data_IF_169016908939
#
_entry.id   IF_169016908939
#
_cell.length_a   1.000
_cell.length_b   1.000
_cell.length_c   1.000
_cell.angle_alpha   90.00
_cell.angle_beta   90.00
_cell.angle_gamma   90.00
#
_symmetry.space_group_name_H-M   'P 1'
#
loop_
_entity.id
_entity.type
_entity.pdbx_description
1 polymer ?
#
# COMPACT_ATOMS: atom_id res chain seq x y z
N UNK A 1 26.74 -60.94 2.40
CA UNK A 1 25.95 -60.70 3.46
C UNK A 1 26.31 -59.65 4.59
N UNK A 2 25.17 -58.18 4.40
CA UNK A 2 25.57 -57.65 5.36
C UNK A 2 24.74 -57.38 6.58
N UNK A 3 25.46 -56.83 7.50
CA UNK A 3 25.05 -57.35 9.03
C UNK A 3 23.92 -55.89 9.40
N UNK A 4 22.86 -56.45 9.90
CA UNK A 4 21.40 -56.05 9.99
C UNK A 4 22.36 -54.64 11.34
N UNK A 5 22.53 -53.46 11.79
CA UNK A 5 22.16 -53.07 12.83
C UNK A 5 20.45 -52.63 13.17
N UNK A 6 20.36 -52.70 14.57
CA UNK A 6 19.11 -52.53 15.05
C UNK A 6 19.64 -51.30 15.87
N UNK A 7 18.50 -50.37 15.39
CA UNK A 7 18.06 -49.17 16.24
C UNK A 7 17.27 -49.59 17.13
N UNK A 8 17.89 -48.58 18.31
CA UNK A 8 17.03 -48.89 19.82
C UNK A 8 15.70 -47.79 19.88
N UNK A 9 14.59 -48.38 20.28
CA UNK A 9 13.65 -47.32 20.65
C UNK A 9 14.40 -46.24 21.51
N UNK A 10 14.04 -45.56 21.68
CA UNK A 10 14.36 -44.09 22.94
C UNK A 10 12.85 -43.75 23.55
N UNK A 11 12.37 -43.95 24.60
CA UNK A 11 11.30 -43.66 25.23
C UNK A 11 11.41 -42.23 25.52
N UNK A 12 10.35 -40.86 25.25
CA UNK A 12 10.94 -39.72 25.81
C UNK A 12 9.59 -39.29 26.40
N UNK A 13 9.93 -39.38 28.04
CA UNK A 13 8.96 -39.41 29.29
C UNK A 13 9.18 -37.78 29.18
N UNK A 14 7.62 -37.22 29.67
CA UNK A 14 7.73 -35.89 29.76
C UNK A 14 8.41 -34.88 30.59
N UNK A 15 8.24 -33.71 29.94
CA UNK A 15 8.56 -32.84 31.15
C UNK A 15 7.59 -31.38 31.23
N UNK A 16 6.87 -31.51 32.34
CA UNK A 16 5.81 -29.94 32.68
C UNK A 16 7.68 -29.17 32.88
N UNK A 17 7.81 -28.05 32.48
CA UNK A 17 8.51 -26.83 32.84
C UNK A 17 7.61 -25.58 32.54
N UNK A 18 6.97 -25.15 33.39
CA UNK A 18 6.84 -23.58 33.54
C UNK A 18 8.13 -22.67 32.78
N UNK A 19 7.90 -21.52 32.16
CA UNK A 19 8.34 -20.49 31.90
C UNK A 19 7.23 -18.95 32.22
N UNK A 20 7.12 -18.78 33.07
CA UNK A 20 6.60 -17.39 33.67
C UNK A 20 8.22 -16.62 33.72
N UNK A 21 7.76 -15.86 32.41
CA UNK A 21 8.37 -14.72 32.15
C UNK A 21 8.23 -14.02 31.19
N UNK A 22 6.63 -13.56 30.48
CA UNK A 22 6.73 -12.63 29.36
C UNK A 22 5.80 -11.58 30.01
N UNK A 23 6.27 -10.92 31.08
CA UNK A 23 5.50 -9.29 31.08
C UNK A 23 6.72 -8.60 31.82
N UNK A 24 8.22 -9.28 31.60
CA UNK A 24 9.01 -8.03 31.17
C UNK A 24 9.59 -7.59 30.41
N UNK A 25 9.41 -7.92 29.02
CA UNK A 25 9.58 -7.50 27.72
C UNK A 25 8.31 -6.36 26.77
N UNK A 26 7.28 -6.29 27.42
CA UNK A 26 6.19 -5.52 27.17
C UNK A 26 6.60 -4.25 27.60
N UNK A 27 7.20 -3.79 28.50
CA UNK A 27 7.54 -2.53 28.53
C UNK A 27 8.85 -1.26 27.84
N UNK A 28 9.32 -2.62 27.48
CA UNK A 28 10.41 -1.88 26.46
C UNK A 28 9.79 -1.12 24.98
N UNK A 29 8.96 -1.91 24.81
CA UNK A 29 8.37 -1.28 23.18
C UNK A 29 7.24 -0.12 23.45
N UNK A 30 6.97 -0.04 24.83
CA UNK A 30 5.71 1.14 24.59
C UNK A 30 6.61 2.53 25.03
N UNK A 31 7.40 1.92 25.43
CA UNK A 31 9.34 3.25 25.48
C UNK A 31 9.37 3.85 24.40
N UNK A 32 10.29 2.47 23.57
CA UNK A 32 10.06 2.78 22.08
C UNK A 32 9.64 3.59 21.11
N UNK A 33 8.00 3.12 20.91
CA UNK A 33 6.45 3.71 20.25
C UNK A 33 6.87 5.56 20.88
N UNK A 34 6.83 5.92 21.93
CA UNK A 34 6.88 7.07 22.74
C UNK A 34 7.71 7.98 22.60
N UNK A 35 8.87 7.69 21.63
CA UNK A 35 9.97 8.45 21.55
C UNK A 35 10.11 9.04 20.62
N UNK A 36 9.40 8.26 18.89
CA UNK A 36 9.75 8.53 18.35
C UNK A 36 8.59 9.69 17.23
N UNK A 37 7.25 9.66 18.00
CA UNK A 37 5.98 10.18 17.82
C UNK A 37 5.94 11.39 18.63
N UNK A 38 6.84 12.80 18.25
CA UNK A 38 6.34 13.63 19.15
C UNK A 38 5.10 14.11 19.56
N UNK A 39 4.61 13.47 20.23
CA UNK A 39 3.04 14.74 21.01
C UNK A 39 3.36 15.36 21.92
N UNK A 40 3.45 16.66 22.15
CA UNK A 40 3.39 17.54 23.46
C UNK A 40 2.31 17.22 24.56
N UNK A 41 2.89 16.95 25.59
CA UNK A 41 1.94 16.80 26.61
C UNK A 41 0.96 17.85 26.77
N UNK A 42 -0.17 17.34 26.52
CA UNK A 42 -1.69 18.29 27.22
C UNK A 42 -1.06 18.03 28.88
N UNK A 43 -1.51 18.62 29.58
CA UNK A 43 -1.09 18.66 31.39
C UNK A 43 -2.29 17.60 31.30
N UNK A 44 -2.17 16.94 32.44
CA UNK A 44 -2.89 16.29 33.23
C UNK A 44 -4.09 16.56 34.14
N UNK A 45 -5.58 16.57 33.63
CA UNK A 45 -6.65 17.03 34.55
C UNK A 45 -7.65 16.18 33.26
N UNK A 46 -7.29 14.99 33.30
CA UNK A 46 -8.56 14.28 32.76
C UNK A 46 -8.80 13.33 33.79
N UNK A 47 -10.64 13.20 34.28
CA UNK A 47 -10.93 12.15 34.91
C UNK A 47 -10.55 10.79 34.41
N UNK A 48 -10.27 9.93 35.10
CA UNK A 48 -10.16 8.21 34.38
C UNK A 48 -11.32 7.63 33.99
N UNK A 49 -11.23 7.46 32.55
CA UNK A 49 -11.54 6.99 31.60
C UNK A 49 -11.38 5.10 31.67
N UNK A 50 -13.09 4.85 31.92
CA UNK A 50 -13.18 3.12 31.54
C UNK A 50 -12.89 2.94 30.43
N UNK A 51 -11.33 2.06 30.30
CA UNK A 51 -11.04 2.01 28.94
C UNK A 51 -11.65 0.66 28.18
N UNK A 52 -12.65 0.04 29.28
CA UNK A 52 -13.36 -1.48 28.46
C UNK A 52 -14.15 -1.13 27.24
N UNK A 53 -13.72 -0.41 26.50
CA UNK A 53 -14.86 -0.60 25.79
C UNK A 53 -14.34 0.32 23.92
N UNK A 54 -13.26 0.23 23.39
CA UNK A 54 -12.78 0.93 22.15
C UNK A 54 -13.53 0.23 20.83
N UNK A 55 -14.28 -0.72 20.94
CA UNK A 55 -15.27 -1.67 20.24
C UNK A 55 -16.08 -0.16 19.23
N UNK A 56 -15.00 0.36 17.73
CA UNK A 56 -15.53 0.43 16.43
C UNK A 56 -16.72 1.25 16.62
N UNK A 57 -16.94 2.27 17.62
CA UNK A 57 -18.12 3.20 17.45
C UNK A 57 -18.48 3.72 15.87
N UNK A 58 -19.62 3.20 15.55
CA UNK A 58 -20.81 3.30 14.25
C UNK A 58 -22.04 4.38 14.75
N UNK A 59 -22.08 5.15 13.90
CA UNK A 59 -23.63 6.04 14.06
C UNK A 59 -23.59 6.51 15.55
N UNK A 60 -24.61 6.64 16.01
CA UNK A 60 -25.24 7.56 17.63
C UNK A 60 -23.99 7.77 18.40
N UNK A 61 -22.95 6.10 18.28
CA UNK A 61 -21.99 6.01 19.62
C UNK A 61 -21.10 6.99 19.06
N UNK A 62 -20.49 7.16 18.02
CA UNK A 62 -19.65 7.76 17.41
C UNK A 62 -20.31 9.04 17.57
N UNK A 63 -21.56 9.28 17.41
CA UNK A 63 -22.38 10.92 17.39
C UNK A 63 -22.03 11.30 18.88
N UNK A 64 -22.24 10.65 19.95
CA UNK A 64 -22.43 10.73 21.40
C UNK A 64 -20.33 10.87 21.80
N UNK A 65 -19.80 10.00 21.34
CA UNK A 65 -17.92 10.53 21.46
C UNK A 65 -18.18 11.90 21.06
N UNK A 66 -18.39 12.34 20.14
CA UNK A 66 -18.16 13.85 19.43
C UNK A 66 -19.25 14.57 20.02
N UNK A 67 -20.18 14.49 20.75
CA UNK A 67 -21.53 15.49 21.72
C UNK A 67 -20.27 15.70 23.33
N UNK A 68 -19.45 14.29 23.29
CA UNK A 68 -18.62 14.59 24.52
C UNK A 68 -17.40 15.01 24.01
N UNK A 69 -16.29 14.99 22.76
CA UNK A 69 -15.47 15.40 23.08
C UNK A 69 -14.96 16.50 22.56
N UNK A 70 -15.97 17.42 21.95
CA UNK A 70 -15.43 18.63 21.20
C UNK A 70 -16.71 19.71 21.65
N UNK A 71 -16.42 21.10 22.07
CA UNK A 71 -17.22 21.73 21.92
C UNK A 71 -17.46 22.46 20.43
N UNK A 72 -17.16 21.83 19.37
CA UNK A 72 -17.02 22.26 18.00
C UNK A 72 -18.17 21.51 17.36
N UNK A 73 -18.95 22.78 16.37
CA UNK A 73 -19.98 22.51 15.64
C UNK A 73 -18.93 21.43 14.58
N UNK A 74 -20.00 21.02 13.83
CA UNK A 74 -19.43 19.93 12.95
C UNK A 74 -18.49 20.95 11.61
N UNK A 75 -19.16 21.90 11.41
CA UNK A 75 -18.68 22.92 10.13
C UNK A 75 -17.55 23.08 10.94
N UNK A 76 -17.37 23.43 12.41
CA UNK A 76 -15.78 24.20 12.94
C UNK A 76 -14.76 22.78 12.70
N UNK A 77 -15.34 21.41 12.96
CA UNK A 77 -14.43 19.72 12.79
C UNK A 77 -13.72 19.81 11.64
N UNK A 78 -14.72 20.00 10.39
CA UNK A 78 -14.73 19.91 8.68
C UNK A 78 -13.45 21.04 8.63
N UNK A 79 -13.19 22.01 9.25
CA UNK A 79 -12.53 22.97 8.88
C UNK A 79 -11.38 23.07 9.51
N UNK A 80 -11.13 22.20 10.78
CA UNK A 80 -10.36 22.42 11.70
C UNK A 80 -9.16 20.54 11.40
N UNK A 81 -10.52 19.82 10.49
CA UNK A 81 -9.61 18.57 9.97
C UNK A 81 -9.27 19.00 8.51
N UNK A 82 -9.75 20.04 7.91
CA UNK A 82 -9.04 20.41 6.65
C UNK A 82 -7.74 21.07 6.76
N UNK A 83 -7.54 22.26 8.30
CA UNK A 83 -6.71 23.06 8.04
C UNK A 83 -4.76 21.73 8.76
N UNK A 84 -5.52 20.80 9.57
CA UNK A 84 -4.72 19.98 10.10
C UNK A 84 -4.12 18.73 8.78
N UNK A 85 -4.93 18.14 7.68
CA UNK A 85 -5.04 17.80 6.32
C UNK A 85 -3.73 18.68 5.45
N UNK A 86 -4.11 20.15 5.27
CA UNK A 86 -3.09 21.20 4.89
C UNK A 86 -1.67 21.54 5.33
N UNK A 87 -1.59 21.43 6.66
CA UNK A 87 -0.33 21.65 7.57
C UNK A 87 0.17 19.89 7.12
N UNK A 88 0.07 18.94 7.19
CA UNK A 88 0.18 17.64 7.04
C UNK A 88 1.07 17.41 5.31
N UNK A 89 0.28 17.64 4.46
CA UNK A 89 0.23 18.36 3.13
C UNK A 89 1.53 18.66 2.92
N UNK A 90 1.57 20.38 3.37
CA UNK A 90 3.48 21.34 3.49
C UNK A 90 3.94 20.31 3.83
N UNK A 91 4.04 19.56 4.51
CA UNK A 91 5.61 18.57 5.38
C UNK A 91 5.86 17.21 4.29
N UNK A 92 4.32 16.85 3.79
CA UNK A 92 4.67 15.53 3.11
C UNK A 92 5.02 16.11 1.50
N UNK A 93 4.45 17.15 1.08
CA UNK A 93 5.16 17.58 -0.06
C UNK A 93 6.63 18.16 0.05
N UNK A 94 6.96 18.81 0.64
CA UNK A 94 8.70 18.81 1.34
C UNK A 94 9.12 17.97 1.16
N UNK A 95 9.06 16.94 1.63
CA UNK A 95 9.73 15.46 1.73
C UNK A 95 9.77 14.74 0.57
N UNK A 96 8.77 14.89 -0.29
CA UNK A 96 8.64 14.22 -1.62
C UNK A 96 9.75 15.27 -2.03
N UNK A 97 9.65 16.18 -2.72
CA UNK A 97 10.74 17.37 -3.18
C UNK A 97 12.10 17.05 -3.17
N UNK A 98 12.40 16.85 -1.41
CA UNK A 98 13.68 16.38 -1.02
C UNK A 98 14.17 15.03 -1.49
N UNK A 99 13.05 13.70 -1.34
CA UNK A 99 13.33 12.53 -1.53
C UNK A 99 13.49 12.50 -3.27
N UNK A 100 12.59 13.10 -4.17
CA UNK A 100 12.69 12.84 -5.66
C UNK A 100 14.03 12.85 -6.44
N UNK A 101 14.43 13.81 -5.85
CA UNK A 101 16.38 13.86 -6.30
C UNK A 101 17.08 12.79 -6.19
N UNK A 102 16.83 12.67 -4.96
CA UNK A 102 17.84 11.17 -3.79
C UNK A 102 17.33 10.13 -4.66
N UNK A 103 15.80 9.97 -4.71
CA UNK A 103 15.82 8.68 -5.35
C UNK A 103 16.20 8.26 -7.02
N UNK A 104 16.09 9.72 -7.81
CA UNK A 104 16.59 9.86 -8.98
C UNK A 104 18.08 9.76 -9.29
N UNK A 105 19.10 9.56 -8.33
CA UNK A 105 20.57 9.88 -8.36
C UNK A 105 20.59 7.78 -7.75
N UNK A 106 19.94 7.72 -7.35
CA UNK A 106 19.82 5.55 -7.01
C UNK A 106 19.12 5.20 -8.27
N UNK A 107 18.46 5.91 -9.49
CA UNK A 107 17.90 5.25 -10.37
C UNK A 107 18.03 3.98 -10.81
N UNK A 108 19.23 3.17 -11.04
CA UNK A 108 19.60 1.82 -10.83
C UNK A 108 18.50 0.50 -10.29
N UNK A 109 18.29 1.12 -8.94
CA UNK A 109 18.14 0.61 -8.25
C UNK A 109 16.42 0.99 -7.75
N UNK A 110 16.33 2.05 -7.16
CA UNK A 110 15.40 2.79 -7.25
C UNK A 110 14.21 2.82 -8.39
N UNK A 111 14.50 2.81 -9.64
CA UNK A 111 13.57 3.05 -10.88
C UNK A 111 12.41 2.57 -11.04
N UNK A 112 12.96 1.14 -10.02
CA UNK A 112 11.95 -0.15 -10.61
C UNK A 112 10.76 -0.16 -9.37
N UNK A 113 11.46 0.32 -8.12
CA UNK A 113 10.57 0.71 -7.03
C UNK A 113 9.68 2.03 -7.14
N UNK A 114 10.14 2.86 -7.73
CA UNK A 114 9.39 4.13 -8.38
C UNK A 114 8.75 3.85 -8.92
N UNK A 115 8.76 2.66 -10.34
CA UNK A 115 8.00 3.23 -11.26
C UNK A 115 6.58 2.13 -10.54
N UNK A 116 6.53 1.27 -10.02
CA UNK A 116 5.66 -0.14 -9.60
C UNK A 116 4.91 1.42 -8.62
N UNK A 117 5.62 1.93 -7.78
CA UNK A 117 4.24 3.12 -7.05
C UNK A 117 3.88 3.89 -7.95
N UNK A 118 4.39 4.44 -9.03
CA UNK A 118 3.42 5.00 -10.00
C UNK A 118 2.34 4.30 -10.75
N UNK A 119 2.94 3.21 -10.77
CA UNK A 119 1.50 2.05 -11.51
C UNK A 119 0.38 2.02 -10.66
N UNK A 120 0.76 1.96 -9.16
CA UNK A 120 -0.22 1.99 -8.07
C UNK A 120 -1.10 3.51 -7.65
N UNK A 121 0.13 4.63 -8.42
CA UNK A 121 -0.85 6.10 -7.90
C UNK A 121 -1.85 5.93 -9.90
N UNK A 122 -1.57 5.53 -10.53
CA UNK A 122 -1.78 5.53 -11.84
C UNK A 122 -3.55 4.96 -11.09
N UNK A 123 -3.72 4.13 -10.70
CA UNK A 123 -5.03 3.51 -10.27
C UNK A 123 -5.68 4.33 -8.97
N UNK A 124 -5.12 4.57 -7.77
CA UNK A 124 -5.84 4.86 -6.63
C UNK A 124 -5.36 6.42 -6.65
N UNK A 125 -4.09 7.40 -7.91
CA UNK A 125 -4.08 8.41 -7.04
C UNK A 125 -5.32 9.40 -7.23
N UNK A 126 -5.29 10.64 -6.61
CA UNK A 126 -6.08 12.04 -7.03
C UNK A 126 -5.62 12.58 -8.40
N UNK A 127 -6.28 13.69 -7.84
CA UNK A 127 -6.84 14.27 -9.15
C UNK A 127 -6.83 14.46 -10.77
N UNK A 128 -6.42 14.84 -11.92
CA UNK A 128 -6.90 14.56 -13.50
C UNK A 128 -5.78 13.73 -13.85
N UNK A 129 -6.65 12.67 -13.82
CA UNK A 129 -5.77 11.42 -14.98
C UNK A 129 -4.70 11.57 -16.09
N UNK A 130 -5.08 12.12 -16.64
CA UNK A 130 -4.03 12.42 -17.63
C UNK A 130 -2.74 13.04 -17.60
N UNK A 131 -2.73 13.91 -16.13
CA UNK A 131 -1.68 14.41 -15.59
C UNK A 131 -0.69 13.62 -14.97
N UNK A 132 -1.04 12.41 -14.30
CA UNK A 132 -0.78 11.41 -13.71
C UNK A 132 -0.07 10.64 -14.55
N UNK A 133 -0.97 10.26 -15.94
CA UNK A 133 0.03 9.55 -16.59
C UNK A 133 0.86 10.01 -17.22
N UNK A 134 0.84 11.41 -17.66
CA UNK A 134 1.90 12.33 -18.46
C UNK A 134 3.21 12.25 -17.13
N UNK A 135 2.78 12.37 -15.90
CA UNK A 135 4.22 12.20 -14.91
C UNK A 135 4.88 11.14 -14.97
N UNK A 136 4.14 10.14 -15.01
CA UNK A 136 4.28 8.84 -14.80
C UNK A 136 5.26 7.97 -15.97
N UNK A 137 4.95 8.48 -17.23
CA UNK A 137 4.88 8.08 -18.20
C UNK A 137 6.59 8.90 -18.92
N UNK A 138 6.57 10.43 -18.72
CA UNK A 138 7.63 11.04 -18.21
C UNK A 138 8.52 10.34 -17.62
N UNK A 139 8.54 10.16 -16.81
CA UNK A 139 8.83 9.58 -15.64
C UNK A 139 9.97 8.46 -16.14
N UNK A 140 8.84 7.50 -16.26
CA UNK A 140 9.58 6.41 -16.79
C UNK A 140 10.62 6.33 -18.35
N UNK A 141 10.20 7.32 -19.03
CA UNK A 141 10.99 7.77 -19.89
C UNK A 141 12.13 8.39 -19.59
N UNK A 142 12.67 9.31 -18.44
CA UNK A 142 13.54 9.68 -18.30
C UNK A 142 14.39 8.96 -17.53
N UNK A 143 13.68 8.42 -16.80
CA UNK A 143 14.72 6.96 -15.95
C UNK A 143 15.65 5.62 -16.95
N UNK A 144 14.79 5.60 -17.74
CA UNK A 144 15.06 4.60 -19.07
C UNK A 144 16.41 5.53 -20.03
N UNK A 145 16.42 7.10 -20.16
CA UNK A 145 17.03 7.39 -21.10
C UNK A 145 18.68 7.10 -20.91
N UNK A 146 19.14 6.50 -21.79
CA UNK A 146 19.79 5.59 -21.69
C UNK A 146 20.61 4.26 -21.67
N UNK A 147 19.30 3.50 -21.52
CA UNK A 147 19.39 1.70 -21.70
C UNK A 147 18.23 1.71 -22.20
N UNK A 148 18.02 1.02 -23.61
CA UNK A 148 16.80 0.63 -24.12
C UNK A 148 16.05 -0.94 -22.96
N UNK A 149 17.19 -1.76 -22.84
CA UNK A 149 16.98 -2.74 -21.72
C UNK A 149 15.90 -2.14 -20.64
N UNK A 150 16.49 -0.85 -19.93
CA UNK A 150 15.95 -0.34 -18.72
C UNK A 150 14.62 0.05 -19.05
N UNK A 151 14.67 0.83 -20.13
CA UNK A 151 13.27 1.22 -20.18
C UNK A 151 12.14 0.45 -20.92
N UNK A 152 12.32 -0.76 -21.37
CA UNK A 152 11.25 -2.20 -21.46
C UNK A 152 11.46 -2.52 -20.15
N UNK A 153 12.07 -2.90 -19.84
CA UNK A 153 11.89 -2.79 -18.13
C UNK A 153 10.97 -2.57 -17.02
N UNK A 154 11.38 -1.17 -17.19
CA UNK A 154 10.60 -0.27 -16.74
C UNK A 154 8.89 0.08 -16.86
N UNK A 155 8.98 0.13 -18.45
CA UNK A 155 7.48 -0.10 -18.69
C UNK A 155 6.99 -1.51 -18.46
N UNK A 156 7.66 -2.39 -18.37
CA UNK A 156 7.16 -3.41 -18.29
C UNK A 156 6.95 -3.27 -16.49
N UNK A 157 7.39 -3.14 -15.23
CA UNK A 157 6.82 -2.64 -14.50
C UNK A 157 5.97 -1.90 -14.37
N UNK A 158 5.01 -0.80 -14.91
CA UNK A 158 4.55 -0.06 -15.01
C UNK A 158 3.74 -0.95 -15.01
N UNK A 159 3.14 -1.27 -16.11
CA UNK A 159 2.20 -2.20 -17.13
C UNK A 159 1.81 -3.26 -16.05
N UNK A 160 2.62 -4.24 -15.74
CA UNK A 160 2.63 -5.08 -14.09
C UNK A 160 1.68 -4.48 -13.07
N UNK A 161 2.55 -3.22 -12.27
CA UNK A 161 2.10 -3.38 -11.36
C UNK A 161 0.95 -2.22 -10.79
N UNK A 162 0.38 -1.56 -12.29
CA UNK A 162 -0.83 -0.82 -12.42
C UNK A 162 -1.85 -1.91 -12.92
N UNK A 163 -1.97 -3.27 -13.44
CA UNK A 163 -2.73 -3.89 -13.70
C UNK A 163 -3.21 -5.04 -11.88
N UNK A 164 -1.86 -5.30 -11.71
CA UNK A 164 -1.89 -5.87 -10.27
C UNK A 164 -2.80 -5.22 -9.30
N UNK A 165 -2.69 -3.60 -9.13
CA UNK A 165 -3.18 -2.51 -8.21
C UNK A 165 -4.29 -2.67 -8.69
N UNK A 166 -4.99 -2.36 -10.00
CA UNK A 166 -5.96 -2.58 -9.96
C UNK A 166 -7.06 -4.52 -10.13
N UNK A 167 -6.33 -4.90 -10.19
CA UNK A 167 -7.33 -6.61 -9.77
C UNK A 167 -6.86 -6.39 -8.33
N UNK A 168 -5.86 -6.09 -7.76
CA UNK A 168 -6.23 -5.90 -5.83
C UNK A 168 -7.14 -5.12 -5.19
N UNK A 169 -7.50 -3.64 -5.80
CA UNK A 169 -8.48 -3.00 -5.93
C UNK A 169 -10.06 -4.09 -5.76
N UNK A 170 -9.99 -4.65 -7.02
CA UNK A 170 -11.39 -5.42 -7.34
C UNK A 170 -11.52 -6.64 -5.75
N UNK A 171 -10.48 -6.84 -5.82
CA UNK A 171 -10.49 -8.43 -4.97
C UNK A 171 -10.30 -8.17 -3.45
N UNK A 172 -9.77 -7.01 -3.22
CA UNK A 172 -9.74 -6.60 -1.36
C UNK A 172 -10.67 -6.55 -0.85
N UNK A 173 -12.05 -5.56 -1.71
CA UNK A 173 -13.64 -6.06 -1.20
C UNK A 173 -13.98 -7.05 -0.76
N UNK A 174 -13.86 -8.08 -1.19
CA UNK A 174 -14.36 -9.21 -1.40
C UNK A 174 -13.67 -10.22 -0.47
N UNK A 175 -12.32 -9.88 0.00
CA UNK A 175 -11.72 -10.86 0.86
C UNK A 175 -11.82 -9.99 2.39
N UNK A 176 -11.82 -8.74 2.47
CA UNK A 176 -12.07 -8.43 3.72
C UNK A 176 -13.05 -6.99 3.91
N UNK A 177 -13.89 -7.55 3.15
CA UNK A 177 -15.70 -6.51 3.09
C UNK A 177 -15.63 -4.94 3.75
N UNK A 178 -13.96 -4.63 3.07
CA UNK A 178 -13.80 -3.30 3.16
C UNK A 178 -14.22 -2.28 1.49
N UNK A 179 -14.66 -1.31 2.23
CA UNK A 179 -14.68 -0.16 0.84
C UNK A 179 -12.59 -0.04 0.16
N UNK A 180 -13.09 -0.32 -0.62
CA UNK A 180 -11.58 -0.11 -1.71
C UNK A 180 -11.94 1.90 -1.92
N UNK A 181 -10.39 2.40 -2.55
CA UNK A 181 -10.68 3.54 -3.30
C UNK A 181 -11.36 3.53 -4.70
N UNK A 182 -11.66 4.64 -4.75
CA UNK A 182 -12.74 4.01 -6.42
C UNK A 182 -12.17 3.84 -7.75
N UNK A 183 -12.06 3.17 -8.47
CA UNK A 183 -11.15 2.62 -9.89
C UNK A 183 -12.55 3.26 -10.55
N UNK A 184 -12.37 4.74 -10.95
CA UNK A 184 -12.90 5.02 -11.96
C UNK A 184 -12.19 5.64 -13.27
N UNK A 185 -11.53 3.79 -14.26
CA UNK A 185 -11.81 4.17 -15.68
C UNK A 185 -12.72 4.70 -16.46
N UNK A 186 -12.65 5.49 -17.29
CA UNK A 186 -13.87 5.89 -18.29
C UNK A 186 -13.50 4.98 -19.67
N UNK A 187 -13.96 4.68 -20.43
CA UNK A 187 -13.48 4.06 -21.86
C UNK A 187 -12.41 5.38 -22.45
N UNK A 188 -12.94 6.57 -22.46
CA UNK A 188 -11.59 7.16 -23.11
C UNK A 188 -10.14 7.16 -22.16
N UNK A 189 -10.27 6.96 -20.73
CA UNK A 189 -9.24 6.93 -20.21
C UNK A 189 -8.33 5.66 -20.99
N UNK A 190 -9.05 4.36 -20.75
CA UNK A 190 -8.75 2.72 -21.38
C UNK A 190 -8.32 2.86 -22.75
N UNK A 191 -8.47 3.76 -24.04
CA UNK A 191 -8.32 4.02 -25.01
C UNK A 191 -7.72 4.78 -25.36
N UNK A 192 -6.88 6.26 -24.34
CA UNK A 192 -5.88 6.79 -24.78
C UNK A 192 -4.99 6.14 -23.49
N UNK A 193 -4.30 4.87 -22.60
CA UNK A 193 -4.04 4.39 -22.08
C UNK A 193 -3.25 3.30 -22.89
N UNK A 194 -3.82 2.51 -24.44
CA UNK A 194 -3.59 1.87 -25.53
C UNK A 194 -2.82 2.99 -25.90
N UNK A 195 -3.61 3.79 -26.65
CA UNK A 195 -2.52 4.76 -27.64
C UNK A 195 -1.00 5.31 -26.77
N UNK A 196 -0.73 5.23 -25.99
CA UNK A 196 0.29 6.13 -25.06
C UNK A 196 1.08 4.69 -24.66
N UNK A 197 0.44 3.65 -24.40
CA UNK A 197 1.46 2.08 -24.33
C UNK A 197 1.98 1.92 -26.12
N UNK A 198 1.38 2.17 -27.30
CA UNK A 198 1.66 1.86 -28.28
C UNK A 198 2.49 3.26 -28.85
N UNK A 199 2.75 4.30 -28.64
CA UNK A 199 3.31 5.57 -28.39
C UNK A 199 4.87 5.07 -27.73
N UNK A 200 4.48 3.99 -26.46
CA UNK A 200 6.09 3.88 -25.79
C UNK A 200 6.41 2.91 -26.22
N UNK A 201 5.59 1.65 -27.27
CA UNK A 201 6.49 0.82 -27.67
C UNK A 201 7.24 1.06 -28.92
N UNK A 202 6.74 2.04 -29.74
CA UNK A 202 6.95 2.61 -30.83
C UNK A 202 8.54 3.53 -30.22
N UNK A 203 8.36 4.11 -29.47
CA UNK A 203 9.41 4.51 -28.82
C UNK A 203 10.68 3.80 -28.32
N UNK A 204 10.39 2.56 -27.43
CA UNK A 204 10.81 1.57 -27.25
C UNK A 204 12.15 0.84 -28.34
N UNK A 205 10.70 0.53 -29.60
CA UNK A 205 11.54 0.67 -30.65
C UNK A 205 12.58 1.23 -31.56
N UNK A 206 12.13 2.45 -31.45
CA UNK A 206 13.59 3.44 -31.78
C UNK A 206 14.19 3.46 -30.96
N UNK A 207 14.42 2.99 -29.91
CA UNK A 207 16.00 3.13 -29.46
C UNK A 207 16.50 1.84 -29.62
N UNK A 208 16.33 1.20 -30.53
CA UNK A 208 16.98 0.08 -30.74
C UNK A 208 16.96 -1.66 -30.07
N UNK A 209 15.98 -1.27 -28.98
CA UNK A 209 15.69 -2.24 -28.30
C UNK A 209 15.45 -3.74 -29.36
N UNK A 210 16.32 -4.89 -28.91
CA UNK A 210 15.28 -6.09 -29.61
C UNK A 210 15.25 -6.96 -28.75
N UNK A 211 14.34 -7.88 -29.28
CA UNK A 211 13.94 -9.41 -28.34
C UNK A 211 15.31 -10.27 -28.61
N UNK A 212 15.98 -10.12 -29.31
CA UNK A 212 17.45 -10.81 -29.37
C UNK A 212 18.13 -11.08 -27.67
N UNK A 213 18.00 -9.75 -27.35
CA UNK A 213 18.29 -10.22 -25.90
C UNK A 213 18.03 -10.90 -25.21
N UNK A 214 17.15 -11.48 -24.95
CA UNK A 214 16.14 -12.37 -24.31
C UNK A 214 16.71 -14.17 -25.03
N UNK A 215 17.64 -14.00 -26.18
CA UNK A 215 18.36 -15.56 -26.37
C UNK A 215 19.29 -15.87 -25.10
N UNK A 216 19.75 -14.66 -24.65
CA UNK A 216 20.22 -14.87 -23.12
C UNK A 216 19.36 -15.46 -21.97
N UNK A 217 18.83 -16.64 -21.36
CA UNK A 217 18.11 -17.23 -20.87
C UNK A 217 17.69 -16.17 -19.28
N UNK A 218 18.87 -15.94 -19.10
CA UNK A 218 19.24 -15.29 -17.50
C UNK A 218 18.34 -14.07 -17.85
N UNK A 219 18.95 -12.98 -18.99
CA UNK A 219 18.16 -11.82 -18.78
C UNK A 219 16.08 -12.41 -19.33
N UNK A 220 15.66 -13.01 -19.82
CA UNK A 220 15.25 -13.28 -20.07
C UNK A 220 14.42 -13.74 -19.03
N UNK A 221 14.58 -14.54 -17.82
CA UNK A 221 13.98 -14.75 -16.56
C UNK A 221 13.85 -13.33 -15.92
N UNK A 222 14.83 -12.73 -15.86
CA UNK A 222 15.13 -11.83 -14.78
C UNK A 222 13.94 -10.80 -15.42
N UNK A 223 13.49 -10.30 -17.02
CA UNK A 223 12.99 -9.86 -17.00
C UNK A 223 11.27 -9.67 -17.01
N UNK A 224 10.93 -11.67 -17.45
CA UNK A 224 10.00 -12.32 -17.41
C UNK A 224 9.10 -12.36 -15.98
N UNK A 225 10.01 -12.61 -14.89
CA UNK A 225 10.16 -13.43 -13.26
C UNK A 225 10.37 -12.43 -12.40
N UNK A 226 11.39 -11.96 -12.71
CA UNK A 226 11.57 -11.15 -11.74
C UNK A 226 11.03 -9.73 -11.61
N UNK A 227 11.08 -8.76 -12.71
CA UNK A 227 10.26 -8.00 -13.00
C UNK A 227 8.65 -7.83 -12.68
N UNK A 228 8.00 -8.98 -12.32
CA UNK A 228 6.89 -9.11 -12.07
C UNK A 228 6.54 -9.23 -10.61
N UNK A 229 7.62 -10.17 -10.02
CA UNK A 229 7.50 -10.02 -8.71
C UNK A 229 7.92 -8.76 -8.00
N UNK A 230 8.80 -8.02 -8.71
CA UNK A 230 9.04 -6.71 -7.98
C UNK A 230 7.78 -5.47 -8.21
N UNK A 231 6.68 -5.74 -8.73
CA UNK A 231 5.80 -4.87 -9.55
C UNK A 231 4.68 -5.53 -8.24
N UNK A 232 4.28 -7.10 -8.20
CA UNK A 232 4.10 -7.92 -7.16
C UNK A 232 4.67 -7.40 -5.46
N UNK A 233 5.13 -7.56 -5.04
CA UNK A 233 5.91 -6.64 -3.71
C UNK A 233 5.37 -5.71 -3.64
N UNK A 234 5.45 -4.40 -4.43
CA UNK A 234 5.20 -2.87 -4.71
C UNK A 234 3.86 -2.74 -4.36
N UNK A 235 2.99 -3.90 -4.82
CA UNK A 235 1.11 -3.68 -5.13
C UNK A 235 0.90 -4.31 -3.34
N UNK A 236 1.59 -5.11 -2.90
CA UNK A 236 1.30 -6.10 -1.73
C UNK A 236 1.51 -5.00 -0.67
N UNK A 237 2.71 -4.61 -0.46
CA UNK A 237 2.83 -3.67 0.44
C UNK A 237 2.56 -1.96 0.33
N UNK A 238 2.16 -2.43 -0.61
CA UNK A 238 0.69 -0.83 -1.04
C UNK A 238 -0.80 -1.05 -0.92
N UNK A 239 -1.26 -2.47 -0.44
CA UNK A 239 -2.57 -2.87 -0.52
C UNK A 239 -3.17 -2.31 1.19
N UNK A 240 -2.68 -2.04 2.27
CA UNK A 240 -3.39 -0.45 2.87
C UNK A 240 -4.01 0.75 2.46
N UNK A 241 -3.09 1.08 1.56
CA UNK A 241 -3.23 2.10 0.44
C UNK A 241 -4.21 1.79 -0.40
N UNK A 242 -5.19 1.04 -1.09
CA UNK A 242 -5.96 0.60 -1.65
C UNK A 242 -7.37 0.91 -0.67
N UNK A 243 -7.23 0.93 0.95
CA UNK A 243 -7.99 1.00 1.60
C UNK A 243 -8.30 2.61 1.59
N UNK A 244 -9.31 3.62 1.92
CA UNK A 244 -9.31 4.80 2.36
C UNK A 244 -9.18 4.83 3.72
N UNK A 245 -7.96 5.52 4.15
CA UNK A 245 -7.53 6.25 5.54
C UNK A 245 -8.37 5.71 6.76
N UNK A 246 -10.02 6.52 6.76
CA UNK A 246 -11.23 6.34 7.76
C UNK A 246 -11.11 4.75 7.90
N UNK A 247 -11.00 4.10 6.94
CA UNK A 247 -11.56 2.01 7.47
C UNK A 247 -10.26 1.42 7.10
N UNK A 248 -8.91 1.82 7.16
CA UNK A 248 -7.88 1.52 7.13
C UNK A 248 -7.69 0.80 8.68
N UNK A 249 -7.41 -0.71 9.19
CA UNK A 249 -7.47 -1.26 9.84
C UNK A 249 -6.42 -2.00 10.15
N UNK A 250 -5.63 -2.33 11.32
CA UNK A 250 -4.48 -2.91 11.54
C UNK A 250 -4.08 -4.02 11.02
N UNK A 251 -5.26 -4.66 10.65
CA UNK A 251 -5.70 -6.22 10.03
C UNK A 251 -5.07 -6.14 8.54
N UNK A 252 -5.43 -4.88 7.75
CA UNK A 252 -4.83 -5.14 6.51
C UNK A 252 -3.41 -4.90 6.40
N UNK A 253 -2.78 -3.85 7.16
CA UNK A 253 -1.65 -3.66 7.35
C UNK A 253 -0.31 -4.67 8.01
N UNK A 254 -1.30 -5.77 8.40
CA UNK A 254 -0.62 -6.68 9.46
C UNK A 254 -0.57 -7.79 7.98
N UNK A 255 -1.82 -8.07 7.29
CA UNK A 255 -1.65 -8.90 6.55
C UNK A 255 -0.60 -8.26 5.32
N UNK A 256 -0.79 -7.27 4.78
CA UNK A 256 0.21 -6.94 3.75
C UNK A 256 1.80 -7.13 4.35
N UNK A 257 1.99 -6.50 5.69
CA UNK A 257 3.69 -6.92 6.23
C UNK A 257 3.89 -8.36 6.33
N UNK A 258 2.68 -9.31 6.57
CA UNK A 258 3.25 -10.92 6.75
C UNK A 258 3.28 -11.35 5.36
N UNK A 259 2.25 -10.72 4.14
CA UNK A 259 2.64 -11.26 2.99
C UNK A 259 4.25 -11.08 2.55
N UNK A 260 4.50 -9.81 2.50
CA UNK A 260 5.68 -8.97 1.88
C UNK A 260 6.63 -9.51 2.71
N UNK A 261 6.90 -9.44 3.92
CA UNK A 261 7.99 -10.28 5.01
C UNK A 261 8.48 -11.70 4.86
N UNK A 262 7.28 -12.04 4.81
CA UNK A 262 7.44 -13.71 4.90
C UNK A 262 7.34 -14.49 3.69
N UNK A 263 5.67 -14.63 3.32
CA UNK A 263 5.19 -15.26 2.19
C UNK A 263 5.85 -15.39 1.09
N UNK A 264 6.01 -14.06 0.65
CA UNK A 264 6.51 -13.62 -0.76
C UNK A 264 8.14 -14.14 -0.84
N UNK A 265 9.05 -13.72 -0.23
CA UNK A 265 10.39 -14.06 -0.26
C UNK A 265 10.44 -15.56 -0.44
N UNK A 266 10.03 -16.46 0.72
CA UNK A 266 9.58 -18.03 0.65
C UNK A 266 9.04 -18.17 -0.73
N UNK A 267 7.85 -17.71 -1.18
CA UNK A 267 7.77 -17.92 -2.42
C UNK A 267 8.26 -17.87 -3.82
N UNK A 268 9.08 -16.53 -3.91
CA UNK A 268 10.28 -16.24 -4.94
C UNK A 268 11.60 -17.34 -4.75
N UNK A 269 11.65 -17.22 -3.38
CA UNK A 269 13.29 -18.20 -3.50
C UNK A 269 12.82 -19.15 -3.83
N UNK A 270 11.45 -20.10 -3.51
CA UNK A 270 11.20 -21.64 -4.36
C UNK A 270 11.10 -21.48 -5.87
N UNK A 271 10.62 -20.24 -6.32
CA UNK A 271 10.24 -20.31 -7.86
C UNK A 271 11.65 -19.80 -8.65
N UNK A 272 12.71 -18.86 -8.31
CA UNK A 272 13.59 -18.38 -8.84
C UNK A 272 14.66 -19.38 -8.66
N UNK A 273 14.98 -20.33 -7.63
CA UNK A 273 15.98 -21.37 -7.60
C UNK A 273 15.43 -22.51 -8.33
N UNK A 274 14.53 -22.47 -8.99
CA UNK A 274 13.62 -23.79 -9.70
C UNK A 274 13.79 -23.29 -11.49
N UNK A 275 13.84 -21.84 -11.35
CA UNK A 275 14.10 -21.40 -13.02
C UNK A 275 15.51 -20.76 -12.88
N UNK A 276 16.45 -20.61 -12.22
CA UNK A 276 17.70 -20.01 -12.53
C UNK A 276 18.53 -21.33 -11.89
N UNK A 277 19.43 -21.83 -12.46
CA UNK A 277 20.22 -22.98 -12.35
C UNK A 277 21.42 -22.25 -11.58
N UNK A 278 20.99 -21.13 -10.24
CA UNK A 278 21.79 -20.39 -9.30
C UNK A 278 22.78 -21.00 -8.78
N UNK A 279 23.80 -21.94 -9.46
CA UNK A 279 24.96 -22.92 -8.81
C UNK A 279 25.82 -21.94 -8.44
N UNK A 280 26.20 -20.97 -8.69
CA UNK A 280 27.13 -19.91 -8.44
C UNK A 280 27.27 -18.47 -8.11
N UNK A 281 25.81 -17.97 -8.25
CA UNK A 281 25.66 -16.72 -7.39
C UNK A 281 24.41 -16.85 -5.93
N UNK A 282 24.35 -18.48 -5.26
CA UNK A 282 23.18 -18.03 -4.46
C UNK A 282 23.10 -17.08 -3.35
N UNK A 283 24.14 -16.63 -2.77
CA UNK A 283 24.37 -15.69 -1.63
C UNK A 283 24.34 -14.33 -1.99
N UNK A 284 24.84 -13.92 -3.16
CA UNK A 284 24.17 -12.96 -3.53
C UNK A 284 23.01 -12.69 -3.67
N UNK A 285 22.00 -13.36 -4.74
CA UNK A 285 21.13 -13.25 -4.81
C UNK A 285 20.06 -13.23 -3.81
N UNK A 286 20.21 -14.24 -2.99
CA UNK A 286 19.61 -14.18 -1.62
C UNK A 286 19.67 -12.85 -0.81
N UNK A 287 20.91 -12.48 -0.65
CA UNK A 287 20.83 -11.43 -0.16
C UNK A 287 20.25 -10.42 -0.82
N UNK A 288 20.19 -9.96 -2.33
CA UNK A 288 19.70 -9.04 -2.34
C UNK A 288 18.26 -9.11 -2.08
N UNK A 289 17.60 -10.63 -2.63
CA UNK A 289 16.31 -10.85 -2.10
C UNK A 289 15.74 -10.16 -1.01
N UNK A 290 16.52 -11.10 0.42
CA UNK A 290 16.49 -10.46 1.70
C UNK A 290 15.95 -9.16 1.98
N UNK A 291 17.24 -8.34 1.75
CA UNK A 291 17.19 -6.62 1.38
C UNK A 291 16.53 -6.31 0.54
N UNK A 292 15.77 -6.55 -0.24
CA UNK A 292 14.64 -6.21 -0.77
C UNK A 292 13.18 -6.40 -0.80
N UNK A 293 13.01 -7.68 1.08
CA UNK A 293 12.22 -7.90 1.47
C UNK A 293 12.20 -6.89 2.90
N UNK A 294 13.54 -6.74 3.23
CA UNK A 294 13.41 -5.35 4.31
C UNK A 294 13.24 -4.61 4.05
N UNK A 295 14.21 -3.56 3.05
CA UNK A 295 14.55 -2.46 2.91
C UNK A 295 13.20 -1.95 1.84
N UNK A 296 12.65 -2.84 1.07
CA UNK A 296 12.08 -2.40 -0.15
C UNK A 296 10.78 -1.39 0.70
N UNK A 297 9.64 -2.61 1.24
CA UNK A 297 8.98 -2.68 1.74
C UNK A 297 8.97 -1.25 2.61
N UNK A 298 9.97 -0.80 3.75
CA UNK A 298 9.88 0.49 4.37
C UNK A 298 10.15 1.49 3.43
N UNK A 299 10.79 1.70 2.09
CA UNK A 299 10.90 2.23 1.00
C UNK A 299 9.45 2.80 0.86
N UNK A 300 8.64 1.55 0.28
CA UNK A 300 7.34 1.85 -0.17
C UNK A 300 6.60 2.54 0.71
N UNK A 301 6.43 2.27 1.81
CA UNK A 301 5.77 2.55 3.24
C UNK A 301 5.59 4.29 3.26
N UNK A 302 7.34 4.72 3.46
CA UNK A 302 7.63 6.10 3.62
C UNK A 302 6.76 6.78 2.71
N UNK A 303 7.23 6.14 1.36
CA UNK A 303 6.93 7.09 0.00
C UNK A 303 5.46 6.97 -0.04
N UNK A 304 4.88 5.98 0.49
CA UNK A 304 2.99 5.92 -0.15
C UNK A 304 2.37 6.43 0.95
N UNK A 305 3.05 6.39 2.18
CA UNK A 305 2.37 7.04 3.16
C UNK A 305 2.61 8.58 3.41
N UNK A 306 3.75 9.20 2.25
CA UNK A 306 3.82 10.52 2.40
C UNK A 306 3.25 10.87 1.12
N UNK A 307 3.14 10.55 0.13
CA UNK A 307 1.90 10.60 -0.83
C UNK A 307 0.74 10.71 -0.42
N UNK A 308 -0.19 9.79 0.16
CA UNK A 308 -0.82 10.01 1.65
C UNK A 308 -1.36 11.13 1.76
N UNK A 309 0.00 11.23 2.72
CA UNK A 309 -0.03 13.00 3.54
C UNK A 309 -0.17 13.91 2.65
N UNK A 310 0.26 13.99 1.55
CA UNK A 310 0.14 15.03 0.57
C UNK A 310 -1.36 15.17 -0.25
N UNK A 311 -2.32 14.01 0.54
CA UNK A 311 -3.67 13.93 -0.55
C UNK A 311 -3.19 13.17 -1.82
N UNK A 312 -2.10 12.89 -2.35
CA UNK A 312 -1.99 12.11 -3.83
C UNK A 312 -3.21 10.88 -4.22
N UNK A 313 -3.90 10.59 -3.32
CA UNK A 313 -4.88 9.61 -3.58
C UNK A 313 -6.44 9.99 -3.42
N UNK A 314 -7.41 9.36 -4.15
CA UNK A 314 -9.10 9.80 -4.32
C UNK A 314 -9.33 9.30 -2.81
N UNK A 315 -9.94 10.04 -1.83
CA UNK A 315 -10.73 9.63 -0.65
C UNK A 315 -12.20 9.21 -1.34
N UNK A 316 -13.19 8.51 -0.98
CA UNK A 316 -14.29 7.65 -0.53
C UNK A 316 -14.91 9.09 -0.09
N UNK A 317 -15.96 9.94 -0.93
CA UNK A 317 -16.96 10.84 -0.04
C UNK A 317 -17.66 10.57 1.33
N UNK A 318 -17.83 10.89 1.90
CA UNK A 318 -18.72 9.91 2.64
C UNK A 318 -19.60 10.10 2.94
N UNK A 319 -20.60 8.63 2.64
CA UNK A 319 -22.21 8.65 2.46
C UNK A 319 -22.62 10.39 3.05
N UNK A 320 -23.34 10.62 2.22
CA UNK A 320 -23.63 12.42 3.07
C UNK A 320 -25.18 11.49 4.05
N UNK A 321 -25.07 11.78 5.50
CA UNK A 321 -25.81 10.97 6.07
C UNK A 321 -27.09 11.94 6.68
N UNK A 322 -27.25 13.03 5.62
CA UNK A 322 -28.49 13.71 6.01
C UNK A 322 -29.23 14.35 4.09
N UNK A 323 -29.10 13.56 3.05
CA UNK A 323 -29.89 13.54 2.08
C UNK A 323 -30.82 12.16 2.23
N UNK A 324 -31.23 12.20 3.85
CA UNK A 324 -32.89 12.14 3.47
C UNK A 324 -33.17 13.45 2.96
N UNK A 325 -33.93 12.99 1.48
CA UNK A 325 -34.77 13.43 1.16
C UNK A 325 -36.31 13.47 1.85
N UNK A 326 -36.19 14.55 2.48
CA UNK A 326 -37.73 14.65 3.16
C UNK A 326 -38.30 14.40 1.92
N UNK A 327 -39.09 13.24 1.36
CA UNK A 327 -40.49 13.27 0.94
C UNK A 327 -40.87 13.64 1.72
N UNK A 328 -41.32 15.09 1.63
CA UNK A 328 -42.42 16.15 2.39
C UNK A 328 -43.36 14.64 1.84
N UNK A 329 -43.95 14.23 2.95
CA UNK A 329 -44.88 13.37 3.22
C UNK A 329 -46.42 14.13 2.58
N UNK A 330 -46.36 14.26 1.75
CA UNK A 330 -47.59 14.99 1.25
C UNK A 330 -49.30 14.82 1.76
N UNK A 331 -48.96 14.08 2.79
CA UNK A 331 -50.28 13.83 3.32
C UNK A 331 -50.18 14.92 5.03
N UNK A 332 -48.96 15.55 5.29
CA UNK A 332 -48.91 16.44 6.53
C UNK A 332 -49.76 17.01 6.85
N UNK A 333 -50.32 17.46 6.13
CA UNK A 333 -51.54 18.41 5.91
C UNK A 333 -53.33 18.29 6.21
N UNK A 334 -53.41 17.48 6.30
CA UNK A 334 -54.84 16.68 6.63
C UNK A 334 -54.63 16.80 8.27
N UNK A 335 -54.97 18.12 8.74
CA UNK A 335 -55.54 18.73 10.05
C UNK A 335 -57.05 17.84 10.14
N UNK A 336 -57.82 17.37 10.97
CA UNK A 336 -59.04 17.01 10.40
C UNK A 336 -59.67 17.79 11.59
N UNK A 337 -60.83 18.83 11.03
CA UNK A 337 -61.65 19.90 11.88
C UNK A 337 -61.66 18.92 12.65
N UNK A 338 -61.60 19.59 13.98
CA UNK A 338 -62.42 19.33 15.32
C UNK A 338 -63.61 19.39 14.99
N UNK A 339 -64.54 19.21 14.77
CA UNK A 339 -66.12 19.14 15.05
C UNK A 339 -66.63 19.12 16.54
N UNK A 340 -66.77 20.39 16.78
CA UNK A 340 -68.10 20.32 17.74
C UNK A 340 -69.38 19.75 17.71
#
# INVERSE_FOLDING_TARGET
MPKRRRLGMVRFEGRDLAIRNSSRNRLSWALLTRTFFGCPMLSSDQPTQDDSGLTRLRGEALQKWYAHSSNLSPQQWEAEQKRQEEERSGVAKSFLWFAFPLFFLLAPISGSLLTAIFGVWLVIGSGNFWWRVVLTMGSVVILGLGSPFLYAWLLLILFVSTTLAYASALLLPSFYLLPCRPVQFTLWQIGGCIIILAASMALLRDTGFSLDVFENRRLAVTFFLVGPLVALNVVVASLPMLVPTRYRTAIVFRSSALLVLIVLPIVELVVIHRFLDTRWYHYEFDAFLIMSHLVGPLVVWLLVYTMEGALAFCEVAPPLLGERTVEEDPFSDVIPPSSI
#
